data_IF_061049021237
#
_entry.id   IF_061049021237
#
_cell.length_a   1.000
_cell.length_b   1.000
_cell.length_c   1.000
_cell.angle_alpha   90.00
_cell.angle_beta   90.00
_cell.angle_gamma   90.00
#
_symmetry.space_group_name_H-M   'P 1'
#
loop_
_entity.id
_entity.type
_entity.pdbx_description
1 polymer ?
#
# COMPACT_ATOMS: atom_id res chain seq x y z
N UNK A 1 14.30 -18.02 -20.81
CA UNK A 1 13.39 -19.08 -21.26
C UNK A 1 12.85 -18.26 -22.72
N UNK A 2 12.33 -18.27 -23.46
CA UNK A 2 11.33 -17.74 -24.94
C UNK A 2 11.29 -16.15 -24.85
N UNK A 3 11.87 -15.35 -25.33
CA UNK A 3 12.03 -13.74 -25.25
C UNK A 3 10.51 -13.71 -25.17
N UNK A 4 9.47 -14.12 -25.84
CA UNK A 4 8.00 -13.62 -25.86
C UNK A 4 7.04 -14.07 -24.73
N UNK A 5 7.47 -15.07 -24.09
CA UNK A 5 7.54 -15.74 -22.80
C UNK A 5 7.95 -15.13 -21.29
N UNK A 6 9.34 -14.17 -21.61
CA UNK A 6 9.39 -13.53 -20.80
C UNK A 6 8.63 -11.78 -20.36
N UNK A 7 8.61 -11.36 -21.79
CA UNK A 7 8.05 -10.32 -21.75
C UNK A 7 6.63 -10.59 -21.42
N UNK A 8 5.47 -11.22 -21.73
CA UNK A 8 4.76 -11.45 -21.05
C UNK A 8 4.38 -11.52 -19.67
N UNK A 9 5.33 -12.52 -19.00
CA UNK A 9 5.75 -12.70 -17.59
C UNK A 9 5.50 -11.04 -16.62
N UNK A 10 6.19 -10.64 -17.67
CA UNK A 10 6.85 -9.07 -17.07
C UNK A 10 5.31 -8.53 -17.05
N UNK A 11 4.76 -8.08 -18.53
CA UNK A 11 3.77 -7.55 -18.37
C UNK A 11 2.29 -8.01 -17.75
N UNK A 12 2.58 -8.89 -17.51
CA UNK A 12 1.38 -9.48 -17.01
C UNK A 12 1.53 -9.40 -15.13
N UNK A 13 2.53 -9.43 -14.31
CA UNK A 13 2.98 -8.85 -13.47
C UNK A 13 2.64 -7.60 -13.29
N UNK A 14 2.92 -6.41 -14.31
CA UNK A 14 2.82 -5.03 -14.46
C UNK A 14 1.34 -4.86 -14.11
N UNK A 15 0.68 -5.49 -15.15
CA UNK A 15 -1.24 -5.29 -15.40
C UNK A 15 -1.47 -5.91 -13.95
N UNK A 16 -1.16 -6.87 -13.27
CA UNK A 16 -1.89 -7.47 -11.98
C UNK A 16 -1.42 -7.08 -10.65
N UNK A 17 -0.38 -6.04 -10.89
CA UNK A 17 0.27 -5.60 -9.86
C UNK A 17 0.71 -6.02 -8.79
N UNK A 18 1.52 -7.57 -9.16
CA UNK A 18 1.86 -8.79 -8.54
C UNK A 18 3.52 -8.57 -8.44
N UNK A 19 3.24 -8.21 -6.66
CA UNK A 19 5.06 -8.44 -5.97
C UNK A 19 5.91 -9.45 -6.54
N UNK A 20 6.63 -10.19 -7.50
CA UNK A 20 7.12 -10.97 -7.62
C UNK A 20 8.51 -10.18 -7.44
N UNK A 21 9.29 -9.37 -6.91
CA UNK A 21 10.45 -8.15 -6.99
C UNK A 21 12.00 -9.33 -7.33
N UNK A 22 11.91 -10.80 -6.47
CA UNK A 22 13.22 -11.45 -7.10
C UNK A 22 12.60 -12.47 -8.82
N UNK A 23 12.13 -13.04 -9.04
CA UNK A 23 11.31 -13.14 -10.24
C UNK A 23 11.10 -12.09 -11.12
N UNK A 24 10.98 -10.74 -11.41
CA UNK A 24 11.28 -9.51 -11.90
C UNK A 24 12.31 -9.32 -12.11
N UNK A 25 13.45 -9.71 -11.18
CA UNK A 25 14.90 -9.00 -11.10
C UNK A 25 15.54 -10.35 -12.00
N UNK A 26 15.40 -11.41 -11.92
CA UNK A 26 15.62 -12.74 -12.90
C UNK A 26 15.89 -12.78 -13.91
N UNK A 27 14.00 -12.38 -14.71
CA UNK A 27 13.55 -12.41 -15.97
C UNK A 27 14.05 -11.19 -16.49
N UNK A 28 13.80 -9.74 -16.06
CA UNK A 28 14.25 -8.52 -16.49
C UNK A 28 15.97 -8.83 -16.42
N UNK A 29 16.67 -8.88 -15.79
CA UNK A 29 18.37 -8.88 -16.04
C UNK A 29 18.49 -10.15 -16.91
N UNK A 30 17.96 -11.21 -17.28
CA UNK A 30 18.39 -11.78 -18.49
C UNK A 30 17.59 -10.87 -19.81
N UNK A 31 16.53 -10.73 -19.52
CA UNK A 31 16.13 -9.80 -21.02
C UNK A 31 16.60 -8.83 -21.16
N UNK A 32 16.74 -7.89 -20.51
CA UNK A 32 17.93 -6.57 -20.69
C UNK A 32 19.13 -6.93 -21.15
N UNK A 33 20.19 -7.98 -20.59
CA UNK A 33 21.58 -8.02 -20.74
C UNK A 33 21.52 -8.68 -22.27
N UNK A 34 20.52 -9.47 -22.72
CA UNK A 34 20.77 -10.82 -23.63
C UNK A 34 19.83 -10.25 -24.66
N UNK A 35 18.72 -9.69 -24.92
CA UNK A 35 17.70 -9.17 -25.96
C UNK A 35 17.02 -7.69 -25.87
N UNK A 36 18.24 -6.96 -25.52
CA UNK A 36 17.71 -5.41 -25.05
C UNK A 36 17.28 -4.91 -26.72
N UNK A 37 18.03 -5.39 -27.95
CA UNK A 37 17.70 -4.74 -29.39
C UNK A 37 16.81 -5.36 -29.51
N UNK A 38 16.06 -6.77 -29.31
CA UNK A 38 14.60 -7.07 -29.76
C UNK A 38 13.45 -6.46 -28.84
N UNK A 39 13.45 -5.82 -28.28
CA UNK A 39 12.00 -5.34 -27.31
C UNK A 39 11.69 -4.04 -27.71
N UNK A 40 12.21 -2.83 -28.54
CA UNK A 40 11.78 -1.70 -28.96
C UNK A 40 11.97 -0.88 -28.03
N UNK A 41 10.48 -0.24 -28.22
CA UNK A 41 10.10 0.68 -27.10
C UNK A 41 9.35 0.20 -25.60
N UNK A 42 9.60 -0.80 -25.60
CA UNK A 42 8.99 -2.02 -24.19
C UNK A 42 9.71 -1.85 -23.39
N UNK A 43 11.44 -1.71 -23.55
CA UNK A 43 13.04 -2.11 -23.12
C UNK A 43 12.36 -0.83 -22.03
N UNK A 44 12.12 0.43 -21.95
CA UNK A 44 11.81 1.50 -21.04
C UNK A 44 11.30 1.05 -20.02
N UNK A 45 10.18 0.46 -20.44
CA UNK A 45 9.29 -0.18 -19.16
C UNK A 45 8.98 -1.12 -18.51
N UNK A 46 10.49 -1.71 -19.11
CA UNK A 46 11.28 -3.15 -18.18
C UNK A 46 12.10 -2.85 -17.85
N UNK A 47 13.30 -1.54 -18.10
CA UNK A 47 13.76 -1.09 -17.18
C UNK A 47 13.63 -0.79 -15.38
N UNK A 48 12.15 0.22 -15.86
CA UNK A 48 11.74 0.75 -14.89
C UNK A 48 10.91 -0.64 -14.01
N UNK A 49 10.50 -1.32 -14.21
CA UNK A 49 10.49 -2.21 -13.54
C UNK A 49 11.02 -3.55 -13.18
N UNK A 50 12.31 -3.54 -13.38
CA UNK A 50 13.60 -4.43 -13.06
C UNK A 50 14.25 -3.72 -11.72
N UNK A 51 14.23 -1.75 -12.01
CA UNK A 51 14.89 -0.89 -11.07
C UNK A 51 13.99 -1.20 -9.85
N UNK A 52 12.44 -1.15 -10.36
CA UNK A 52 11.66 -1.14 -8.88
C UNK A 52 11.55 -2.15 -8.42
N UNK A 53 11.88 -3.47 -8.65
CA UNK A 53 12.27 -4.80 -8.02
C UNK A 53 13.56 -4.94 -7.45
N UNK A 54 14.24 -4.81 -8.30
CA UNK A 54 15.78 -4.28 -7.75
C UNK A 54 15.80 -3.46 -6.13
N UNK A 55 15.20 -2.62 -6.29
CA UNK A 55 15.50 -1.68 -5.29
C UNK A 55 14.79 -2.70 -3.99
N UNK A 56 13.77 -3.51 -3.91
CA UNK A 56 13.13 -4.42 -3.37
C UNK A 56 14.03 -5.31 -3.00
N UNK A 57 14.45 -5.77 -3.79
CA UNK A 57 15.79 -7.30 -3.45
C UNK A 57 16.97 -6.58 -3.29
N UNK A 58 17.21 -5.31 -2.38
CA UNK A 58 18.68 -5.06 -1.96
C UNK A 58 19.55 -4.71 -2.87
N UNK A 59 19.19 -5.09 -4.90
CA UNK A 59 20.13 -5.12 -5.61
C UNK A 59 20.35 -4.00 -6.28
N UNK A 60 21.53 -2.85 -5.66
CA UNK A 60 21.17 -1.60 -6.14
C UNK A 60 22.25 -1.12 -7.16
N UNK A 61 23.08 -2.19 -7.46
CA UNK A 61 23.61 -2.72 -8.51
C UNK A 61 23.24 -2.38 -10.18
N UNK A 62 22.01 -3.40 -9.75
CA UNK A 62 21.22 -3.11 -10.99
C UNK A 62 20.06 -2.30 -11.14
N UNK A 63 19.76 -1.81 -9.94
CA UNK A 63 18.93 -0.35 -9.78
C UNK A 63 19.27 0.59 -10.42
N UNK A 64 20.96 0.82 -9.84
CA UNK A 64 21.38 2.13 -10.29
C UNK A 64 21.73 2.35 -12.10
N UNK A 65 22.08 0.74 -12.54
CA UNK A 65 22.24 0.43 -13.96
C UNK A 65 20.89 1.23 -14.70
N UNK A 66 19.83 0.09 -14.51
CA UNK A 66 18.92 0.59 -15.06
C UNK A 66 17.95 2.23 -14.96
N UNK A 67 18.37 2.73 -13.72
CA UNK A 67 18.14 4.02 -13.65
C UNK A 67 18.92 5.25 -14.52
N UNK A 68 20.19 5.03 -14.78
CA UNK A 68 21.24 5.58 -15.76
C UNK A 68 20.97 5.72 -17.17
N UNK A 69 20.32 4.33 -17.39
CA UNK A 69 19.85 4.44 -18.63
C UNK A 69 18.62 5.07 -19.24
N UNK A 70 17.89 4.86 -17.95
CA UNK A 70 16.33 5.60 -18.38
C UNK A 70 16.47 7.77 -17.77
N UNK A 71 17.80 7.58 -17.53
CA UNK A 71 17.76 9.00 -17.50
C UNK A 71 19.04 9.54 -18.62
N UNK A 72 19.55 8.84 -19.31
CA UNK A 72 20.10 9.12 -20.63
C UNK A 72 19.12 9.01 -21.83
N UNK A 73 17.93 8.64 -21.29
CA UNK A 73 16.83 8.12 -22.48
C UNK A 73 15.53 9.55 -22.33
N UNK A 74 15.62 9.80 -21.20
CA UNK A 74 14.33 10.72 -20.67
C UNK A 74 15.12 11.86 -19.65
N UNK A 75 16.04 12.70 -19.80
CA UNK A 75 17.23 13.38 -19.24
C UNK A 75 15.65 14.56 -17.97
N UNK A 76 14.57 14.76 -18.61
CA UNK A 76 13.47 15.68 -17.79
C UNK A 76 12.24 15.66 -17.01
N UNK A 77 12.23 13.66 -17.28
CA UNK A 77 11.09 13.29 -16.91
C UNK A 77 11.28 13.07 -15.55
N UNK A 78 10.05 13.46 -15.12
CA UNK A 78 9.54 13.13 -13.51
C UNK A 78 9.51 11.96 -12.89
N UNK A 79 9.32 11.22 -14.12
CA UNK A 79 8.87 9.87 -13.77
C UNK A 79 10.73 9.25 -13.13
N UNK A 80 11.53 9.71 -13.80
CA UNK A 80 12.50 9.26 -13.71
C UNK A 80 13.59 9.63 -12.57
N UNK A 81 13.26 11.57 -12.68
CA UNK A 81 13.43 12.12 -11.57
C UNK A 81 13.23 11.20 -9.91
N UNK A 82 11.81 11.01 -10.16
CA UNK A 82 10.82 10.26 -8.93
C UNK A 82 11.91 8.30 -8.38
N UNK A 83 11.91 7.80 -9.71
CA UNK A 83 12.59 7.07 -9.56
C UNK A 83 14.30 7.06 -8.90
N UNK A 84 14.98 7.92 -9.31
CA UNK A 84 16.33 8.61 -8.41
C UNK A 84 15.87 8.89 -6.98
N UNK A 85 14.72 9.67 -6.65
CA UNK A 85 14.50 9.92 -5.30
C UNK A 85 13.66 8.23 -4.93
N UNK A 86 13.22 7.50 -5.55
CA UNK A 86 12.76 6.55 -4.98
C UNK A 86 14.33 5.59 -4.13
N UNK A 87 15.42 5.53 -5.15
CA UNK A 87 16.65 4.98 -4.84
C UNK A 87 17.21 5.89 -3.91
N UNK A 88 16.89 6.88 -3.58
CA UNK A 88 17.69 7.70 -2.53
C UNK A 88 17.28 7.25 -1.02
N UNK A 89 15.93 6.93 -1.32
CA UNK A 89 15.32 6.54 0.23
C UNK A 89 15.30 4.54 0.55
N UNK A 90 15.82 4.13 -0.67
CA UNK A 90 16.16 2.56 -0.51
C UNK A 90 17.57 2.67 0.64
N UNK A 91 18.48 4.10 0.37
CA UNK A 91 19.65 4.50 0.44
C UNK A 91 19.35 5.05 2.50
N UNK A 92 18.21 5.50 2.87
CA UNK A 92 18.05 6.32 3.35
C UNK A 92 18.11 7.66 3.69
N UNK A 93 18.79 7.89 2.46
CA UNK A 93 18.96 9.65 1.68
C UNK A 93 17.46 10.01 2.12
N UNK A 94 17.15 10.36 2.65
CA UNK A 94 15.26 11.04 2.74
C UNK A 94 15.75 12.90 2.56
N UNK A 95 16.83 13.33 3.21
CA UNK A 95 16.45 14.72 2.53
C UNK A 95 16.58 15.30 1.15
N UNK A 96 17.39 14.38 0.68
CA UNK A 96 18.01 14.28 -0.92
C UNK A 96 17.18 13.64 -1.54
N UNK A 97 16.29 12.77 -1.33
CA UNK A 97 15.54 12.19 -1.82
C UNK A 97 13.53 13.15 -1.62
N UNK A 98 13.57 14.05 -0.55
CA UNK A 98 12.93 14.66 -0.67
C UNK A 98 12.83 16.28 -1.19
N UNK A 99 14.07 16.75 -2.04
CA UNK A 99 14.79 17.65 -2.35
C UNK A 99 14.09 17.40 -4.35
N UNK A 100 14.32 16.37 -4.51
CA UNK A 100 14.05 15.96 -5.25
C UNK A 100 12.46 15.55 -6.08
N UNK A 101 11.33 14.98 -5.02
CA UNK A 101 10.18 15.50 -4.88
C UNK A 101 9.62 16.85 -4.64
N UNK A 102 9.77 17.75 -4.04
CA UNK A 102 10.20 19.28 -3.97
C UNK A 102 10.01 19.97 -5.41
N UNK A 103 10.90 19.39 -6.10
CA UNK A 103 11.08 20.10 -7.09
C UNK A 103 10.42 19.58 -8.11
N UNK A 104 9.72 18.34 -8.40
CA UNK A 104 8.62 17.68 -9.03
C UNK A 104 7.32 18.61 -8.65
N UNK A 105 7.38 18.71 -7.46
CA UNK A 105 6.23 19.63 -6.95
C UNK A 105 6.01 21.07 -7.16
N UNK A 106 7.10 21.00 -7.32
CA UNK A 106 7.42 22.97 -7.80
C UNK A 106 6.82 22.88 -8.89
N UNK A 107 7.40 21.97 -10.12
CA UNK A 107 6.87 21.88 -12.04
C UNK A 107 5.50 21.38 -12.20
N UNK A 108 4.85 20.28 -11.05
CA UNK A 108 3.72 20.05 -11.30
C UNK A 108 3.16 19.85 -9.74
N UNK A 109 2.73 21.25 -9.53
CA UNK A 109 1.81 20.46 -7.64
C UNK A 109 0.44 19.72 -7.88
N UNK A 110 0.26 19.13 -9.06
CA UNK A 110 -0.78 17.98 -8.93
C UNK A 110 -0.39 16.53 -9.23
N UNK A 111 0.67 16.31 -8.88
CA UNK A 111 2.02 14.98 -9.30
C UNK A 111 1.52 14.20 -7.82
N UNK A 112 0.38 13.40 -7.53
CA UNK A 112 0.37 12.54 -6.23
C UNK A 112 1.12 11.53 -6.36
N UNK A 113 1.82 10.95 -7.58
CA UNK A 113 3.44 10.27 -7.10
C UNK A 113 3.86 10.45 -5.97
N UNK A 114 4.54 11.79 -6.27
CA UNK A 114 5.35 12.57 -6.06
C UNK A 114 5.11 12.86 -4.61
N UNK A 115 4.05 13.28 -4.25
CA UNK A 115 3.15 13.51 -3.02
C UNK A 115 3.28 12.12 -1.92
N UNK A 116 2.56 11.21 -1.99
CA UNK A 116 2.62 10.18 -1.95
C UNK A 116 4.47 9.62 -1.33
N UNK A 117 5.21 10.03 -2.59
CA UNK A 117 7.08 9.68 -2.06
C UNK A 117 6.76 10.14 -0.49
N UNK A 118 6.82 11.26 -0.43
CA UNK A 118 6.89 12.36 0.54
C UNK A 118 6.59 11.92 2.02
N UNK A 119 4.99 11.03 1.97
CA UNK A 119 4.35 10.75 2.91
C UNK A 119 4.64 9.44 3.28
N UNK A 120 5.28 8.44 2.25
CA UNK A 120 6.01 7.18 2.25
C UNK A 120 7.30 7.74 3.48
N UNK A 121 8.25 8.86 3.20
CA UNK A 121 8.85 8.95 4.01
C UNK A 121 8.80 9.76 5.30
N UNK A 122 8.03 10.15 5.58
CA UNK A 122 7.37 10.42 7.14
C UNK A 122 6.99 9.45 7.72
N UNK A 123 6.45 8.36 7.26
CA UNK A 123 6.28 7.13 7.92
C UNK A 123 7.64 6.26 8.14
N UNK A 124 8.64 6.45 6.85
CA UNK A 124 9.21 5.45 7.52
C UNK A 124 10.52 6.20 8.22
N UNK A 125 10.71 7.61 8.86
CA UNK A 125 11.09 8.11 9.96
C UNK A 125 9.67 8.47 10.73
N UNK A 126 9.31 7.38 10.90
CA UNK A 126 8.01 7.26 12.62
C UNK A 126 7.32 8.81 12.26
N UNK A 127 7.94 10.10 11.86
CA UNK A 127 6.59 10.80 11.79
C UNK A 127 4.74 10.64 11.68
N UNK A 128 4.51 10.07 12.33
CA UNK A 128 2.87 9.63 12.00
C UNK A 128 2.49 11.39 12.09
N UNK A 129 2.39 11.98 13.16
CA UNK A 129 1.97 12.65 12.95
C UNK A 129 1.88 13.92 11.86
N UNK A 130 2.68 14.05 11.17
CA UNK A 130 3.08 14.63 10.46
C UNK A 130 2.36 14.29 9.17
N UNK A 131 2.96 12.89 9.13
CA UNK A 131 2.20 11.75 7.74
C UNK A 131 0.75 11.93 7.69
N UNK A 132 -0.15 11.97 9.00
CA UNK A 132 -1.42 12.00 9.24
C UNK A 132 -1.77 13.45 8.54
N UNK A 133 -1.40 14.15 8.90
CA UNK A 133 -1.23 15.73 8.23
C UNK A 133 -1.59 15.90 6.88
N UNK A 134 -0.21 15.37 6.32
CA UNK A 134 -0.17 15.53 4.86
C UNK A 134 -1.40 14.63 3.98
N UNK A 135 -1.13 13.32 4.99
CA UNK A 135 -2.64 12.53 4.20
C UNK A 135 -4.02 13.43 4.24
N UNK A 136 -4.43 13.79 5.24
CA UNK A 136 -5.15 14.01 5.24
C UNK A 136 -5.72 15.47 3.98
N UNK A 137 -4.63 16.21 3.97
CA UNK A 137 -4.49 17.61 3.43
C UNK A 137 -4.49 16.96 1.43
N UNK A 138 -3.83 15.89 1.45
CA UNK A 138 -4.37 15.10 0.12
C UNK A 138 -5.58 14.35 -0.27
N UNK A 139 -5.87 13.90 0.65
CA UNK A 139 -7.40 13.17 0.40
C UNK A 139 -8.31 13.94 0.39
N UNK A 140 -7.82 15.42 0.71
CA UNK A 140 -9.17 16.60 0.72
C UNK A 140 -9.29 16.91 -1.06
N UNK A 141 -8.01 16.81 -1.63
CA UNK A 141 -8.07 16.70 -3.45
C UNK A 141 -7.98 15.75 -3.98
N UNK A 142 -8.26 14.95 -3.41
CA UNK A 142 -7.73 13.25 -4.12
C UNK A 142 -8.87 12.18 -3.35
N UNK A 143 -10.17 12.21 -3.20
CA UNK A 143 -11.07 11.96 -2.47
C UNK A 143 -11.15 10.27 -2.70
N UNK A 144 -11.03 9.76 -3.95
CA UNK A 144 -11.22 8.55 -4.72
C UNK A 144 -10.04 7.80 -4.33
N UNK A 145 -8.74 8.15 -4.26
CA UNK A 145 -7.40 7.06 -4.16
C UNK A 145 -7.54 6.58 -2.47
N UNK A 146 -7.88 4.89 -2.67
CA UNK A 146 -8.03 4.03 -1.81
C UNK A 146 -6.92 3.74 -1.08
N UNK A 147 -6.00 3.66 -1.67
CA UNK A 147 -4.56 3.17 -1.13
C UNK A 147 -4.47 4.39 -0.02
N UNK A 148 -4.49 5.91 -0.15
CA UNK A 148 -4.20 7.05 0.12
C UNK A 148 -5.42 6.60 2.13
N UNK A 149 -6.09 6.48 1.46
CA UNK A 149 -7.45 5.67 2.57
C UNK A 149 -7.00 5.06 3.64
N UNK A 150 -6.22 3.90 3.18
CA UNK A 150 -6.06 2.74 3.27
C UNK A 150 -4.60 2.93 4.41
N UNK A 151 -3.84 3.77 3.82
CA UNK A 151 -2.29 4.21 4.79
C UNK A 151 -2.98 5.05 6.02
N UNK A 152 -4.03 6.07 5.69
CA UNK A 152 -4.11 6.79 6.75
C UNK A 152 -5.63 6.37 7.64
N UNK A 153 -6.20 4.85 7.21
CA UNK A 153 -6.54 4.11 8.43
C UNK A 153 -5.51 3.36 8.88
N UNK A 154 -4.95 2.81 8.44
CA UNK A 154 -3.15 2.04 9.57
C UNK A 154 -2.67 2.73 10.15
N UNK A 155 -2.25 4.32 9.77
CA UNK A 155 -1.68 5.62 11.21
C UNK A 155 -2.64 5.90 12.09
N UNK A 156 -4.03 5.82 11.98
CA UNK A 156 -4.47 6.39 13.15
C UNK A 156 -5.10 4.98 14.03
N UNK A 157 -4.59 3.60 13.56
CA UNK A 157 -4.54 2.38 14.13
C UNK A 157 -3.20 2.29 15.24
N UNK A 158 -2.22 3.09 14.59
CA UNK A 158 -0.91 2.98 15.13
C UNK A 158 -0.96 3.99 16.00
N UNK A 159 -1.53 5.19 16.21
CA UNK A 159 -1.79 6.73 16.98
C UNK A 159 -3.16 5.99 17.83
N UNK A 160 -3.63 4.80 17.96
CA UNK A 160 -4.31 4.60 18.49
C UNK A 160 -5.97 4.98 18.66
N UNK A 161 -6.50 6.39 17.38
CA UNK A 161 -7.51 7.14 16.91
C UNK A 161 -8.15 6.14 16.26
N UNK A 162 -8.88 5.05 17.26
CA UNK A 162 -10.24 3.74 16.21
C UNK A 162 -10.98 4.85 15.94
N UNK A 163 -11.54 5.65 16.59
CA UNK A 163 -12.82 6.38 15.70
C UNK A 163 -12.20 7.06 14.23
N UNK A 164 -11.44 7.82 14.32
CA UNK A 164 -10.68 7.99 12.94
C UNK A 164 -10.48 6.79 11.90
N UNK A 165 -9.66 5.99 12.20
CA UNK A 165 -9.51 5.00 11.36
C UNK A 165 -10.53 3.90 10.93
N UNK A 166 -12.32 3.71 12.21
CA UNK A 166 -13.12 3.41 11.50
C UNK A 166 -14.07 4.12 10.68
N UNK A 167 -13.65 5.66 10.71
CA UNK A 167 -14.10 6.49 9.66
C UNK A 167 -13.71 6.01 8.59
N UNK A 168 -12.36 6.26 8.22
CA UNK A 168 -11.35 5.87 6.85
C UNK A 168 -12.00 4.48 5.93
N UNK A 169 -11.74 3.39 6.98
CA UNK A 169 -12.35 2.14 6.50
C UNK A 169 -14.09 2.04 6.13
N UNK A 170 -14.27 3.29 6.65
CA UNK A 170 -16.09 3.32 6.28
C UNK A 170 -16.61 3.84 4.67
N UNK A 171 -15.20 4.81 4.17
CA UNK A 171 -14.71 5.59 3.07
C UNK A 171 -14.64 4.26 2.28
N UNK A 172 -13.15 3.30 2.47
CA UNK A 172 -13.09 2.18 1.92
C UNK A 172 -14.44 1.26 1.22
N UNK A 173 -15.09 1.08 1.92
CA UNK A 173 -16.35 0.13 2.41
C UNK A 173 -17.28 0.57 1.10
N UNK A 174 -17.68 1.87 1.49
CA UNK A 174 -18.74 2.22 0.47
C UNK A 174 -18.36 2.39 -0.87
N UNK A 175 -16.47 2.57 -1.19
CA UNK A 175 -16.10 2.47 -2.23
C UNK A 175 -16.07 0.99 -2.96
N UNK A 176 -15.55 0.13 -1.90
CA UNK A 176 -15.63 -1.36 -2.03
C UNK A 176 -16.63 -2.08 -1.36
N UNK A 177 -17.38 -2.53 -1.52
CA UNK A 177 -18.40 -3.00 -0.93
C UNK A 177 -18.15 -4.67 -0.62
N UNK A 178 -17.41 -5.13 -1.70
CA UNK A 178 -17.08 -6.82 -1.91
C UNK A 178 -15.69 -6.83 -1.41
N UNK A 179 -14.96 -6.13 -1.19
CA UNK A 179 -13.74 -6.24 -0.56
C UNK A 179 -13.54 -6.70 1.20
N UNK A 180 -13.64 -8.09 1.48
CA UNK A 180 -13.91 -8.70 2.49
C UNK A 180 -12.75 -7.77 3.14
N UNK A 181 -11.52 -7.72 2.92
CA UNK A 181 -10.45 -7.01 3.95
C UNK A 181 -10.98 -5.79 4.89
N UNK A 182 -11.53 -4.65 3.95
CA UNK A 182 -12.28 -3.55 5.10
C UNK A 182 -13.11 -3.97 5.92
N UNK A 183 -13.82 -4.87 5.89
CA UNK A 183 -15.02 -5.22 6.50
C UNK A 183 -14.50 -6.03 7.88
N UNK A 184 -13.54 -7.07 7.74
CA UNK A 184 -12.21 -7.17 8.89
C UNK A 184 -11.93 -6.19 9.35
N UNK A 185 -11.11 -5.46 9.21
CA UNK A 185 -10.46 -4.17 9.89
C UNK A 185 -11.37 -3.42 10.15
N UNK A 186 -12.81 -3.30 9.52
CA UNK A 186 -13.60 -2.33 10.59
C UNK A 186 -14.17 -2.80 11.82
N UNK A 187 -14.06 -4.47 11.73
CA UNK A 187 -14.56 -5.31 12.88
C UNK A 187 -13.70 -5.72 13.64
N UNK A 188 -12.45 -5.20 13.78
CA UNK A 188 -11.12 -5.87 14.01
C UNK A 188 -10.93 -4.10 15.43
N UNK A 189 -11.41 -2.70 14.73
CA UNK A 189 -11.67 -1.72 14.92
C UNK A 189 -12.55 -1.18 15.84
N UNK A 190 -13.84 -2.01 15.46
CA UNK A 190 -14.76 -1.97 16.60
C UNK A 190 -14.80 -2.64 17.60
N UNK A 191 -14.19 -4.11 17.36
CA UNK A 191 -14.06 -4.50 18.34
C UNK A 191 -13.18 -3.73 19.53
N UNK A 192 -11.90 -3.27 19.10
CA UNK A 192 -10.97 -2.58 19.64
C UNK A 192 -11.56 -1.45 20.70
N UNK A 193 -12.50 -0.81 19.97
CA UNK A 193 -13.02 0.36 20.82
C UNK A 193 -14.24 0.12 21.72
N UNK A 194 -14.39 -1.61 21.74
CA UNK A 194 -15.33 -2.00 22.85
C UNK A 194 -16.43 -1.33 22.72
N UNK A 195 -17.38 -1.92 24.52
CA UNK A 195 -18.70 -1.37 24.48
C UNK A 195 -19.95 -2.58 23.76
N UNK A 196 -20.97 -2.41 24.29
CA UNK A 196 -22.15 -3.45 23.62
C UNK A 196 -22.17 -2.96 22.16
N UNK A 197 -22.67 -1.49 21.82
CA UNK A 197 -23.02 -1.37 20.42
C UNK A 197 -22.23 -1.57 20.00
N UNK A 198 -20.27 -1.12 20.05
CA UNK A 198 -19.49 -1.73 18.74
C UNK A 198 -19.07 -2.86 18.81
N UNK A 199 -19.93 -3.84 19.86
CA UNK A 199 -19.48 -5.31 19.96
C UNK A 199 -20.50 -6.12 19.01
N UNK A 200 -21.69 -5.51 19.10
CA UNK A 200 -22.72 -6.18 17.60
C UNK A 200 -22.05 -5.74 16.76
N UNK A 201 -21.49 -4.20 16.53
CA UNK A 201 -21.13 -3.76 14.73
C UNK A 201 -19.80 -5.20 14.34
N UNK A 202 -19.37 -5.22 15.67
CA UNK A 202 -17.98 -5.73 15.26
C UNK A 202 -18.65 -7.24 14.53
N UNK A 203 -19.19 -7.79 15.23
CA UNK A 203 -19.83 -9.12 15.01
C UNK A 203 -20.45 -9.41 13.36
N UNK A 204 -21.32 -8.09 13.50
CA UNK A 204 -21.79 -7.96 12.05
C UNK A 204 -21.00 -7.69 11.01
N UNK A 205 -19.90 -7.15 11.03
CA UNK A 205 -18.92 -6.97 10.18
C UNK A 205 -17.91 -8.04 9.61
N UNK A 206 -17.91 -9.09 10.86
CA UNK A 206 -16.78 -9.91 10.57
C UNK A 206 -17.67 -10.95 9.99
N UNK A 207 -19.13 -10.96 10.11
CA UNK A 207 -20.34 -12.17 9.69
C UNK A 207 -19.80 -11.45 8.05
N UNK A 208 -20.24 -10.42 7.43
CA UNK A 208 -20.19 -10.06 6.52
C UNK A 208 -18.99 -10.44 5.71
N UNK A 209 -17.50 -9.92 6.09
CA UNK A 209 -16.26 -10.48 5.64
C UNK A 209 -16.22 -12.04 5.23
N UNK A 210 -16.44 -13.15 6.42
CA UNK A 210 -16.84 -14.33 6.21
C UNK A 210 -17.79 -14.77 5.08
N UNK A 211 -19.30 -14.28 4.97
CA UNK A 211 -19.82 -14.03 3.65
C UNK A 211 -19.24 -13.24 1.78
N UNK A 212 -18.23 -12.58 2.15
CA UNK A 212 -17.29 -12.14 0.95
C UNK A 212 -16.21 -13.35 0.67
N UNK A 213 -15.54 -13.55 2.04
CA UNK A 213 -14.39 -15.10 1.91
C UNK A 213 -14.51 -15.69 3.10
N UNK A 214 -15.23 -17.19 2.82
CA UNK A 214 -15.29 -18.05 3.61
C UNK A 214 -13.73 -18.79 4.41
N UNK A 215 -12.62 -18.12 3.63
CA UNK A 215 -11.53 -18.94 4.51
C UNK A 215 -10.83 -17.76 5.05
N UNK A 216 -11.43 -16.48 5.38
CA UNK A 216 -11.03 -15.30 5.83
C UNK A 216 -10.82 -16.03 7.58
N UNK A 217 -9.74 -15.92 8.03
CA UNK A 217 -9.27 -16.85 9.27
C UNK A 217 -9.11 -15.56 10.27
N UNK A 218 -9.01 -14.45 10.14
CA UNK A 218 -9.37 -13.36 10.91
C UNK A 218 -10.17 -13.30 10.99
N UNK A 219 -11.47 -12.77 10.02
CA UNK A 219 -12.82 -13.05 10.57
C UNK A 219 -13.54 -13.54 11.15
N UNK A 220 -13.21 -14.90 11.00
CA UNK A 220 -13.69 -15.98 11.60
C UNK A 220 -13.25 -16.26 13.44
N UNK A 221 -11.87 -15.58 13.61
CA UNK A 221 -11.45 -15.59 14.91
C UNK A 221 -12.22 -14.48 15.58
N UNK A 222 -12.30 -13.29 14.79
CA UNK A 222 -12.84 -12.07 15.25
C UNK A 222 -14.92 -12.37 15.82
N UNK A 223 -14.72 -13.08 14.84
CA UNK A 223 -16.13 -13.81 14.81
C UNK A 223 -16.80 -14.47 15.98
N UNK A 224 -15.63 -15.19 16.85
CA UNK A 224 -15.88 -16.33 17.42
C UNK A 224 -15.71 -15.39 19.23
N UNK A 225 -14.39 -14.42 19.12
CA UNK A 225 -13.54 -13.91 20.01
C UNK A 225 -15.25 -12.58 20.80
N UNK A 226 -16.05 -11.93 19.42
CA UNK A 226 -17.09 -11.29 20.22
C UNK A 226 -18.10 -12.63 20.69
N UNK A 227 -18.42 -13.20 20.18
CA UNK A 227 -19.56 -13.91 20.46
C UNK A 227 -19.15 -14.78 22.10
N UNK A 228 -17.98 -15.09 22.51
CA UNK A 228 -18.07 -15.03 23.60
C UNK A 228 -17.47 -14.23 24.62
N UNK A 229 -17.27 -12.86 24.06
CA UNK A 229 -17.52 -11.69 25.18
C UNK A 229 -18.58 -11.33 25.40
N UNK A 230 -19.98 -11.53 24.67
CA UNK A 230 -21.20 -11.29 24.47
C UNK A 230 -21.65 -12.32 25.86
N UNK A 231 -21.79 -13.44 25.70
CA UNK A 231 -21.83 -14.86 26.41
C UNK A 231 -21.45 -14.95 27.83
N UNK A 232 -20.16 -14.03 28.03
CA UNK A 232 -19.67 -13.77 29.48
C UNK A 232 -20.29 -12.53 30.17
N UNK A 233 -21.21 -11.66 29.31
CA UNK A 233 -21.53 -10.57 29.61
C UNK A 233 -22.92 -10.76 29.85
N UNK A 234 -23.80 -11.65 29.30
CA UNK A 234 -24.98 -12.31 30.07
C UNK A 234 -24.95 -13.42 31.26
N UNK A 235 -23.58 -14.18 31.38
CA UNK A 235 -23.66 -14.72 32.54
C UNK A 235 -23.38 -13.98 33.87
N UNK A 236 -23.02 -13.09 33.82
CA UNK A 236 -22.34 -11.94 34.88
C UNK A 236 -23.82 -11.19 34.95
N UNK A 237 -24.93 -11.07 33.48
CA UNK A 237 -26.41 -10.37 34.39
C UNK A 237 -26.93 -11.30 35.18
N UNK A 238 -27.25 -12.53 34.67
CA UNK A 238 -27.55 -13.68 35.89
C UNK A 238 -26.80 -13.90 37.05
N UNK A 239 -25.59 -13.89 37.34
CA UNK A 239 -25.12 -13.95 38.62
C UNK A 239 -25.37 -12.40 39.43
N UNK A 240 -25.91 -11.69 38.71
CA UNK A 240 -26.34 -10.25 39.37
C UNK A 240 -27.93 -10.29 40.07
N UNK A 241 -28.67 -11.12 39.65
CA UNK A 241 -29.93 -11.22 39.76
C UNK A 241 -30.64 -12.85 40.94
N UNK A 242 -28.99 -13.22 41.39
CA UNK A 242 -29.63 -13.98 42.84
C UNK A 242 -28.35 -14.03 43.52
#
# INVERSE_FOLDING_TARGET
MNIEKMRDKLRKWREENFRNSEQIVDVGEELINEHASKLGDDIWIIYEQVMIAALDCSRDDLAWSCLQELKRQFPDSHRVKRLAGMRLEALERYEDANKLYDSILQDDPTNTAARKRKISILRAQGKSSEAIRELNEYLEQFVGDQEAWHELSELYINEHDYAKAAFCLEELMMTNPHNHLYCEQYGEVKYTQGGLENLELARKYFAQALKLNNRNMRALFGLYMVSCSENRHLLFFFSLFF
#
